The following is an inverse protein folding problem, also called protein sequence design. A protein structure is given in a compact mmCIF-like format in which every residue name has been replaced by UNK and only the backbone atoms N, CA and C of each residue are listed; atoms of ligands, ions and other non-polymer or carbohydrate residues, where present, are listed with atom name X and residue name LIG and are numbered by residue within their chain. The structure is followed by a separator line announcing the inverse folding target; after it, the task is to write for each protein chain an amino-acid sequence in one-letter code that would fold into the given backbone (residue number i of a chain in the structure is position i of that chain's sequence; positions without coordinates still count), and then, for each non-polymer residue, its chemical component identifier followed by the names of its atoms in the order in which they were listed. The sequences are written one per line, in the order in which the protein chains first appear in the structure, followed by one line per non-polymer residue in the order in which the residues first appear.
data_IF_086753320081
#
_entry.id   IF_086753320081
#
_cell.length_a   1.000
_cell.length_b   1.000
_cell.length_c   1.000
_cell.angle_alpha   90.00
_cell.angle_beta   90.00
_cell.angle_gamma   90.00
#
_symmetry.space_group_name_H-M   'P 1'
#
loop_
_entity.id
_entity.type
_entity.pdbx_description
1 polymer ?
#
# COMPACT_ATOMS: atom_id res chain seq x y z
N UNK A 1 23.89 6.93 -20.54
CA UNK A 1 22.74 7.88 -20.05
C UNK A 1 21.66 7.70 -19.92
N UNK A 2 21.40 7.13 -20.93
CA UNK A 2 19.75 6.91 -20.93
C UNK A 2 19.10 5.76 -19.88
N UNK A 3 20.70 4.93 -19.77
CA UNK A 3 20.30 3.43 -18.60
C UNK A 3 20.29 4.18 -17.33
N UNK A 4 20.52 5.33 -16.65
CA UNK A 4 20.38 5.65 -15.44
C UNK A 4 19.05 6.16 -15.40
N UNK A 5 18.58 6.90 -16.42
CA UNK A 5 16.76 7.88 -16.49
C UNK A 5 16.13 6.43 -16.12
N UNK A 6 16.80 5.40 -16.83
CA UNK A 6 15.29 4.28 -16.96
C UNK A 6 15.35 3.64 -15.78
N UNK A 7 16.89 3.47 -15.08
CA UNK A 7 17.03 2.81 -13.92
C UNK A 7 16.14 3.44 -12.76
N UNK A 8 16.21 4.75 -13.19
CA UNK A 8 15.62 5.64 -11.88
C UNK A 8 13.97 5.55 -12.03
N UNK A 9 13.45 5.74 -13.50
CA UNK A 9 12.06 5.16 -13.72
C UNK A 9 11.75 4.23 -13.27
N UNK A 10 12.04 2.75 -13.40
CA UNK A 10 12.09 1.75 -12.52
C UNK A 10 12.02 1.89 -11.12
N UNK A 11 12.90 2.36 -10.63
CA UNK A 11 12.59 2.26 -9.08
C UNK A 11 11.23 3.45 -8.41
N UNK A 12 11.00 4.69 -9.35
CA UNK A 12 10.21 5.06 -8.51
C UNK A 12 8.83 4.52 -9.24
N UNK A 13 8.93 3.74 -10.18
CA UNK A 13 7.79 3.23 -10.22
C UNK A 13 7.53 2.08 -9.26
N UNK A 14 8.30 1.14 -8.74
CA UNK A 14 8.17 0.39 -7.95
C UNK A 14 8.05 0.80 -6.72
N UNK A 15 7.98 2.43 -6.29
CA UNK A 15 7.58 2.92 -4.99
C UNK A 15 8.90 3.29 -4.15
N UNK A 16 9.85 3.50 -4.42
CA UNK A 16 11.20 4.11 -4.36
C UNK A 16 11.05 5.46 -4.21
N UNK A 17 11.63 6.22 -3.73
CA UNK A 17 11.98 7.59 -3.32
C UNK A 17 13.29 7.48 -4.00
N UNK A 18 13.55 9.23 -4.49
CA UNK A 18 14.78 9.20 -5.08
C UNK A 18 16.03 9.35 -4.77
N UNK A 19 16.33 9.38 -3.25
CA UNK A 19 16.83 9.24 -2.38
C UNK A 19 17.35 7.29 -2.40
N UNK A 20 16.30 6.89 -1.85
CA UNK A 20 16.09 5.28 -1.93
C UNK A 20 17.16 5.02 -3.36
N UNK A 21 16.97 5.48 -4.38
CA UNK A 21 17.00 5.33 -6.35
C UNK A 21 18.87 5.97 -6.06
N UNK A 22 18.99 6.90 -5.46
CA UNK A 22 20.05 7.98 -5.66
C UNK A 22 21.37 6.96 -5.28
N UNK A 23 21.00 6.36 -3.78
CA UNK A 23 21.98 5.09 -2.83
C UNK A 23 21.62 4.25 -4.33
N UNK A 24 21.05 3.51 -4.65
CA UNK A 24 21.52 2.23 -5.14
C UNK A 24 22.80 2.47 -6.87
N UNK A 25 22.42 3.89 -7.29
CA UNK A 25 23.57 4.55 -8.95
C UNK A 25 24.55 4.80 -8.09
N UNK A 26 25.08 5.15 -7.11
CA UNK A 26 26.42 5.63 -6.60
C UNK A 26 27.51 4.85 -6.95
N UNK A 27 26.98 3.14 -6.45
CA UNK A 27 28.28 2.46 -5.99
C UNK A 27 27.68 0.83 -6.81
N UNK A 28 26.41 0.95 -7.43
CA UNK A 28 25.75 0.06 -8.23
C UNK A 28 25.91 -0.88 -7.18
N UNK A 29 25.75 -0.92 -5.96
CA UNK A 29 25.33 -2.38 -5.17
C UNK A 29 23.67 -1.78 -4.83
N UNK A 30 22.95 -3.06 -5.50
CA UNK A 30 21.73 -2.42 -5.03
C UNK A 30 21.54 -3.94 -3.53
N UNK A 31 21.43 -3.05 -2.91
CA UNK A 31 20.91 -3.71 -1.57
C UNK A 31 19.72 -4.63 -1.80
N UNK A 32 19.62 -6.01 -1.72
CA UNK A 32 18.39 -6.80 -1.85
C UNK A 32 17.96 -6.89 -0.91
N UNK A 33 18.32 -6.83 0.39
CA UNK A 33 17.13 -6.61 1.90
C UNK A 33 16.31 -5.33 1.40
N UNK A 34 16.53 -4.04 1.14
CA UNK A 34 15.86 -3.11 0.65
C UNK A 34 14.66 -3.18 -0.41
N UNK A 35 15.13 -4.50 -1.61
CA UNK A 35 14.21 -4.53 -2.24
C UNK A 35 13.29 -5.64 -1.69
N UNK A 36 13.49 -6.72 -0.68
CA UNK A 36 12.92 -7.27 -0.47
C UNK A 36 11.46 -6.95 0.32
N UNK A 37 12.01 -5.90 1.18
CA UNK A 37 11.79 -4.85 2.05
C UNK A 37 10.05 -3.98 1.38
N UNK A 38 10.80 -3.76 -0.08
CA UNK A 38 9.79 -2.95 -0.51
C UNK A 38 8.94 -3.95 -1.38
N UNK A 39 8.88 -4.87 -1.38
CA UNK A 39 8.18 -6.18 -2.48
C UNK A 39 7.15 -6.34 -1.11
N UNK A 40 7.69 -6.53 -0.01
CA UNK A 40 6.70 -6.61 1.34
C UNK A 40 5.42 -5.90 2.02
N UNK A 41 6.19 -4.79 1.63
CA UNK A 41 5.31 -3.50 1.39
C UNK A 41 4.18 -3.08 0.68
N UNK A 42 5.01 -3.59 -0.70
CA UNK A 42 3.59 -4.13 -1.71
C UNK A 42 2.72 -4.72 -1.77
N UNK A 43 2.95 -5.98 -1.45
CA UNK A 43 2.06 -7.06 -1.19
C UNK A 43 1.15 -6.82 -0.09
N UNK A 44 1.87 -6.17 1.36
CA UNK A 44 0.77 -5.51 2.27
C UNK A 44 -0.46 -4.30 1.62
N UNK A 45 0.30 -3.57 0.98
CA UNK A 45 -0.78 -3.14 0.47
C UNK A 45 -1.53 -3.04 -1.00
N UNK A 46 -1.12 -4.04 -1.33
CA UNK A 46 -1.89 -5.08 -2.47
C UNK A 46 -3.31 -5.97 -1.83
N UNK A 47 -2.80 -6.53 -0.81
CA UNK A 47 -4.09 -7.13 0.24
C UNK A 47 -4.83 -6.50 0.44
N UNK A 48 -4.57 -5.09 1.00
CA UNK A 48 -5.33 -4.23 1.31
C UNK A 48 -6.13 -3.35 0.31
N UNK A 49 -5.67 -3.67 -0.96
CA UNK A 49 -6.71 -3.18 -2.36
C UNK A 49 -7.29 -3.97 -2.53
N UNK A 50 -6.84 -5.01 -2.49
CA UNK A 50 -7.92 -6.82 -2.82
C UNK A 50 -8.78 -6.51 -2.33
N UNK A 51 -8.86 -6.59 -0.95
CA UNK A 51 -10.06 -6.14 0.12
C UNK A 51 -11.02 -5.08 0.09
N UNK A 52 -10.56 -3.81 -0.31
CA UNK A 52 -11.21 -2.49 -0.40
C UNK A 52 -12.09 -2.88 -1.87
N UNK A 53 -11.47 -4.25 -2.95
CA UNK A 53 -12.21 -4.35 -4.15
C UNK A 53 -13.22 -5.09 -4.14
N UNK A 54 -12.78 -6.28 -3.32
CA UNK A 54 -13.61 -7.39 -2.71
C UNK A 54 -15.04 -6.79 -2.49
N UNK A 55 -14.58 -5.88 -1.38
CA UNK A 55 -15.72 -4.99 -0.53
C UNK A 55 -17.02 -4.09 -1.65
N UNK A 56 -15.84 -3.63 -2.61
CA UNK A 56 -16.70 -2.45 -3.91
C UNK A 56 -17.99 -3.74 -4.61
N UNK A 57 -16.99 -4.72 -4.88
CA UNK A 57 -17.35 -5.84 -5.78
C UNK A 57 -18.88 -6.20 -5.10
N UNK A 58 -18.90 -6.65 -3.64
CA UNK A 58 -20.32 -7.47 -2.69
C UNK A 58 -21.21 -6.32 -2.66
N UNK A 59 -20.71 -4.89 -2.44
CA UNK A 59 -21.87 -3.73 -2.48
C UNK A 59 -22.58 -3.79 -3.33
N UNK A 60 -22.07 -3.65 -4.53
CA UNK A 60 -22.83 -3.27 -6.06
C UNK A 60 -23.71 -4.64 -6.45
N UNK A 61 -23.58 -5.85 -5.91
CA UNK A 61 -24.40 -6.52 -5.95
C UNK A 61 -25.12 -6.79 -4.38
N UNK A 62 -25.16 -6.36 -3.30
CA UNK A 62 -25.54 -6.70 -1.89
C UNK A 62 -27.10 -6.79 -2.39
N UNK A 63 -27.78 -7.31 -1.70
CA UNK A 63 -29.34 -7.51 -2.15
C UNK A 63 -30.08 -7.32 -1.23
N UNK A 64 -29.75 -6.74 -0.08
CA UNK A 64 -30.05 -5.40 1.02
C UNK A 64 -30.58 -4.49 -0.13
N UNK A 65 -32.34 -4.30 0.31
CA UNK A 65 -32.62 -3.02 -0.13
C UNK A 65 -31.82 -1.65 0.71
N UNK A 66 -31.32 -2.14 2.21
CA UNK A 66 -30.92 -1.08 2.85
C UNK A 66 -29.78 -1.67 2.80
N UNK A 67 -28.24 -0.93 2.81
CA UNK A 67 -27.33 -1.50 2.93
C UNK A 67 -26.58 -1.50 4.20
N UNK A 68 -27.35 -0.47 4.93
CA UNK A 68 -27.27 -0.44 6.81
C UNK A 68 -27.90 -1.57 6.96
N UNK A 69 -28.82 -2.21 6.89
CA UNK A 69 -29.05 -3.74 7.17
C UNK A 69 -27.75 -4.55 6.95
N UNK A 70 -26.93 -4.53 5.56
CA UNK A 70 -25.99 -5.68 5.48
C UNK A 70 -24.98 -5.93 6.35
N UNK A 71 -25.22 -7.18 7.02
CA UNK A 71 -24.24 -7.73 8.03
C UNK A 71 -22.34 -7.75 7.89
N UNK A 72 -22.09 -7.59 6.46
CA UNK A 72 -21.04 -7.70 6.28
C UNK A 72 -20.22 -6.02 6.35
N UNK A 73 -21.06 -5.01 5.55
CA UNK A 73 -21.45 -3.63 5.95
C UNK A 73 -21.03 -2.98 7.16
N UNK A 74 -21.97 -3.72 8.23
CA UNK A 74 -22.22 -3.26 9.53
C UNK A 74 -20.83 -3.51 10.39
N UNK A 75 -20.22 -4.78 9.99
CA UNK A 75 -18.94 -5.18 10.34
C UNK A 75 -17.91 -4.26 10.11
N UNK A 76 -17.86 -3.80 8.90
CA UNK A 76 -16.63 -3.02 8.12
C UNK A 76 -17.05 -1.70 8.73
N UNK A 77 -18.39 -1.28 9.15
CA UNK A 77 -18.65 0.16 9.71
C UNK A 77 -18.04 0.28 11.20
N UNK A 78 -18.49 -1.32 12.07
CA UNK A 78 -17.35 -1.38 13.03
C UNK A 78 -15.80 -1.21 13.16
N UNK A 79 -15.01 -1.65 12.75
CA UNK A 79 -13.93 -1.74 12.21
C UNK A 79 -13.67 -0.11 12.27
N UNK A 80 -14.51 0.65 10.88
CA UNK A 80 -14.22 2.20 10.64
C UNK A 80 -13.73 2.60 11.54
N UNK A 81 -14.95 2.71 12.55
CA UNK A 81 -15.18 3.56 13.92
C UNK A 81 -14.55 3.30 14.48
N UNK A 82 -13.61 1.94 14.97
CA UNK A 82 -12.26 1.45 15.58
C UNK A 82 -11.28 1.78 15.38
N UNK A 83 -10.89 2.78 14.02
CA UNK A 83 -9.62 2.58 13.37
C UNK A 83 -9.18 1.78 12.78
N UNK A 84 -9.53 0.54 12.72
CA UNK A 84 -9.09 -1.04 12.50
C UNK A 84 -8.93 -1.40 11.13
N UNK A 85 -9.53 0.11 10.10
CA UNK A 85 -9.36 -0.41 8.38
C UNK A 85 -7.94 0.29 8.35
N UNK A 86 -7.59 1.51 9.16
CA UNK A 86 -6.21 2.32 8.93
C UNK A 86 -5.23 1.32 8.66
N UNK A 87 -4.72 0.71 8.40
CA UNK A 87 -3.32 -0.48 8.49
C UNK A 87 -2.25 0.27 9.09
N UNK A 88 -1.46 -0.31 10.26
CA UNK A 88 -0.37 0.27 10.76
C UNK A 88 0.39 1.49 10.55
N UNK A 89 0.51 1.95 9.04
CA UNK A 89 1.31 2.66 8.43
C UNK A 89 0.91 4.04 8.82
N UNK A 90 -0.27 4.63 9.56
CA UNK A 90 -0.48 5.59 10.12
C UNK A 90 0.41 5.98 11.01
N UNK A 91 0.85 5.00 11.82
CA UNK A 91 1.90 5.12 13.10
C UNK A 91 3.01 5.53 12.71
N UNK A 92 3.54 4.56 11.21
CA UNK A 92 4.81 5.27 10.95
C UNK A 92 5.35 6.58 10.53
N UNK A 93 4.20 7.31 9.84
CA UNK A 93 4.43 8.03 9.49
C UNK A 93 5.27 9.33 10.36
N UNK A 94 4.39 9.48 11.73
CA UNK A 94 4.92 10.45 12.73
C UNK A 94 5.69 10.35 13.69
N UNK A 95 6.81 8.88 13.33
CA UNK A 95 8.04 8.98 13.96
C UNK A 95 9.31 9.24 13.30
N UNK A 96 8.88 9.41 11.98
CA UNK A 96 10.39 9.47 10.68
C UNK A 96 10.38 11.06 10.66
N UNK A 97 9.32 12.41 11.28
CA UNK A 97 9.32 13.35 11.00
C UNK A 97 9.42 14.83 12.24
N UNK A 98 10.39 13.84 13.09
CA UNK A 98 11.08 14.62 13.95
C UNK A 98 12.73 14.45 13.93
#
# INVERSE_FOLDING_TARGET
MADRLALIALGQAAGFSLDEVGAMLVDLQVDRQMLIAKADELDARIRRLQAMSKGLRHAAQCPEEDHLACPKFQRLMKLSAAGALGGKQARRKAFVAD
#
